data_IF_689143568542
#
_entry.id   IF_689143568542
#
_cell.length_a   1.000
_cell.length_b   1.000
_cell.length_c   1.000
_cell.angle_alpha   90.00
_cell.angle_beta   90.00
_cell.angle_gamma   90.00
#
_symmetry.space_group_name_H-M   'P 1'
#
loop_
_entity.id
_entity.type
_entity.pdbx_description
1 polymer ?
#
# COMPACT_ATOMS: atom_id res chain seq x y z
N UNK A 1 -21.50 -6.10 -5.15
CA UNK A 1 -21.02 -5.30 -5.66
C UNK A 1 -19.87 -4.61 -6.75
N UNK A 2 -18.26 -5.18 -6.52
CA UNK A 2 -16.88 -5.02 -7.49
C UNK A 2 -16.89 -5.37 -8.85
N UNK A 3 -17.78 -6.62 -9.06
CA UNK A 3 -17.88 -7.49 -10.24
C UNK A 3 -18.93 -6.13 -11.70
N UNK A 4 -19.64 -5.34 -10.69
CA UNK A 4 -20.67 -4.24 -11.50
C UNK A 4 -19.73 -3.28 -12.00
N UNK A 5 -19.16 -2.97 -11.66
CA UNK A 5 -18.13 -1.63 -11.65
C UNK A 5 -17.17 -1.77 -12.82
N UNK A 6 -16.61 -3.18 -12.81
CA UNK A 6 -15.50 -3.49 -13.67
C UNK A 6 -16.38 -3.68 -15.26
N UNK A 7 -17.67 -4.28 -14.96
CA UNK A 7 -18.37 -4.57 -16.03
C UNK A 7 -19.03 -3.74 -17.14
N UNK A 8 -18.78 -2.24 -16.18
CA UNK A 8 -19.76 -0.99 -16.77
C UNK A 8 -18.45 -0.48 -17.54
N UNK A 9 -17.23 -0.47 -16.99
CA UNK A 9 -15.82 0.12 -17.96
C UNK A 9 -15.86 -0.97 -18.99
N UNK A 10 -15.81 -2.04 -19.02
CA UNK A 10 -15.86 -2.81 -20.77
C UNK A 10 -16.96 -2.38 -21.46
N UNK A 11 -18.22 -2.24 -20.47
CA UNK A 11 -18.96 -2.12 -21.78
C UNK A 11 -19.65 -0.54 -22.60
N UNK A 12 -18.75 0.78 -21.80
CA UNK A 12 -18.69 1.86 -22.47
C UNK A 12 -18.00 1.52 -23.78
N UNK A 13 -16.79 1.02 -23.71
CA UNK A 13 -15.86 0.77 -24.88
C UNK A 13 -16.23 0.12 -26.25
N UNK A 14 -17.37 -0.42 -26.20
CA UNK A 14 -17.73 -1.33 -27.09
C UNK A 14 -18.64 -0.27 -28.29
N UNK A 15 -19.49 0.70 -28.15
CA UNK A 15 -20.37 1.29 -28.79
C UNK A 15 -19.89 2.30 -29.46
N UNK A 16 -18.42 2.27 -30.13
CA UNK A 16 -17.67 3.11 -30.84
C UNK A 16 -17.59 2.56 -32.43
N UNK A 17 -18.46 1.23 -32.84
CA UNK A 17 -18.20 0.28 -33.87
C UNK A 17 -19.19 0.15 -35.18
N UNK A 18 -20.30 1.13 -34.85
CA UNK A 18 -21.35 0.76 -35.89
C UNK A 18 -21.71 2.12 -36.28
N UNK A 19 -20.61 3.24 -36.77
CA UNK A 19 -21.00 4.37 -37.81
C UNK A 19 -20.32 4.19 -39.05
N UNK A 20 -20.35 3.29 -39.83
CA UNK A 20 -19.42 3.29 -41.23
C UNK A 20 -20.60 2.64 -42.05
N UNK A 21 -22.11 3.43 -42.65
CA UNK A 21 -22.58 3.64 -44.19
C UNK A 21 -23.46 4.75 -43.95
N UNK A 22 -23.39 5.77 -43.73
CA UNK A 22 -23.88 6.86 -44.39
C UNK A 22 -23.50 7.82 -45.74
N UNK A 23 -24.77 7.86 -46.44
CA UNK A 23 -24.07 7.76 -47.87
C UNK A 23 -23.84 9.67 -47.91
N UNK A 24 -22.82 9.73 -48.88
CA UNK A 24 -22.53 11.23 -49.02
C UNK A 24 -23.28 12.53 -49.34
N UNK A 25 -23.71 13.12 -48.26
CA UNK A 25 -24.12 14.89 -48.83
C UNK A 25 -23.24 16.00 -48.44
N UNK A 26 -22.63 15.94 -49.52
CA UNK A 26 -21.56 16.57 -50.08
C UNK A 26 -22.35 18.56 -49.56
N UNK A 27 -23.15 18.66 -49.03
CA UNK A 27 -24.14 20.30 -49.12
C UNK A 27 -24.05 21.00 -47.92
N UNK A 28 -23.57 20.58 -46.43
CA UNK A 28 -23.58 21.10 -45.33
C UNK A 28 -22.33 21.63 -44.73
N UNK A 29 -21.00 21.08 -45.09
CA UNK A 29 -19.95 21.47 -44.20
C UNK A 29 -19.79 22.70 -44.51
N UNK A 30 -20.01 24.01 -44.28
CA UNK A 30 -19.75 25.41 -43.83
C UNK A 30 -18.27 25.55 -42.86
N UNK A 31 -17.31 26.35 -43.18
CA UNK A 31 -16.00 25.87 -42.91
C UNK A 31 -15.93 26.13 -41.21
N UNK A 32 -16.40 25.22 -40.54
CA UNK A 32 -16.28 24.83 -39.29
C UNK A 32 -14.70 24.37 -39.21
N UNK A 33 -13.67 25.01 -39.19
CA UNK A 33 -12.64 24.76 -39.25
C UNK A 33 -12.22 23.92 -37.33
N UNK A 34 -13.06 23.18 -37.18
CA UNK A 34 -12.06 22.40 -35.78
C UNK A 34 -10.87 21.26 -36.43
N UNK A 35 -9.64 22.05 -36.54
CA UNK A 35 -8.55 21.36 -36.65
C UNK A 35 -8.74 20.74 -34.95
N UNK A 36 -9.36 19.10 -35.85
CA UNK A 36 -9.38 18.20 -34.53
C UNK A 36 -7.41 18.07 -34.40
N UNK A 37 -6.74 18.96 -34.28
CA UNK A 37 -5.19 18.38 -33.66
C UNK A 37 -4.88 18.05 -32.59
N UNK A 38 -4.62 16.36 -32.72
CA UNK A 38 -4.17 15.28 -31.80
C UNK A 38 -3.18 16.73 -30.79
N UNK A 39 -3.59 16.93 -29.26
CA UNK A 39 -2.45 17.57 -28.44
C UNK A 39 -1.23 16.69 -28.76
N UNK A 40 -0.50 17.65 -28.83
CA UNK A 40 0.86 17.60 -28.78
C UNK A 40 1.53 17.12 -26.97
N UNK A 41 1.62 15.58 -26.72
CA UNK A 41 2.30 15.65 -25.51
C UNK A 41 3.36 15.06 -25.29
N UNK A 42 4.27 15.40 -26.39
CA UNK A 42 5.63 15.13 -26.31
C UNK A 42 6.17 16.62 -25.34
N UNK A 43 7.37 16.30 -24.34
CA UNK A 43 8.11 17.08 -24.14
C UNK A 43 8.09 16.82 -21.87
N UNK A 44 8.85 17.98 -21.52
CA UNK A 44 9.06 17.34 -20.05
C UNK A 44 7.36 18.09 -19.26
N UNK A 45 7.21 17.78 -18.22
CA UNK A 45 6.23 18.25 -17.65
C UNK A 45 6.85 17.52 -16.18
N UNK A 46 5.58 18.68 -15.14
CA UNK A 46 5.98 18.51 -13.79
C UNK A 46 4.43 18.77 -13.16
N UNK A 47 3.92 18.21 -12.01
CA UNK A 47 2.83 18.64 -11.43
C UNK A 47 2.89 18.38 -9.61
N UNK A 48 1.76 18.46 -9.51
CA UNK A 48 1.22 18.61 -8.11
C UNK A 48 0.05 17.53 -8.18
N UNK A 49 -0.12 16.79 -6.96
CA UNK A 49 -1.08 15.64 -6.72
C UNK A 49 -1.56 15.15 -5.55
N UNK A 50 -2.91 14.91 -5.03
CA UNK A 50 -3.42 14.60 -3.97
C UNK A 50 -4.20 13.29 -4.04
N UNK A 51 -4.46 12.48 -3.33
CA UNK A 51 -5.22 10.97 -3.58
C UNK A 51 -5.16 10.49 -2.05
N UNK A 52 -6.26 9.66 -2.19
CA UNK A 52 -6.85 8.73 -1.16
C UNK A 52 -6.47 7.29 -1.38
N UNK A 53 -5.51 6.59 -0.27
CA UNK A 53 -5.31 5.19 -0.48
C UNK A 53 -5.62 4.62 0.74
N UNK A 54 -5.57 3.07 0.36
CA UNK A 54 -5.71 2.03 1.12
C UNK A 54 -4.92 1.17 1.35
N UNK A 55 -4.04 1.29 2.19
CA UNK A 55 -2.85 0.64 2.77
C UNK A 55 -3.38 -1.07 3.51
N UNK A 56 -3.23 -2.17 2.66
CA UNK A 56 -3.92 -3.40 3.52
C UNK A 56 -2.17 -3.82 3.95
N UNK A 57 -1.95 -4.15 4.98
CA UNK A 57 -0.98 -4.75 6.12
C UNK A 57 -1.11 -6.33 6.41
N UNK A 58 0.05 -6.60 6.12
CA UNK A 58 -0.03 -8.45 6.73
C UNK A 58 1.07 -8.84 7.48
N UNK A 59 0.60 -8.84 9.06
CA UNK A 59 1.49 -9.19 9.95
C UNK A 59 1.69 -10.63 10.37
N UNK A 60 2.33 -11.15 9.29
CA UNK A 60 2.36 -13.03 9.41
C UNK A 60 3.58 -13.18 9.66
N UNK A 61 4.35 -12.29 10.58
CA UNK A 61 6.03 -12.65 11.37
C UNK A 61 5.93 -13.15 12.62
N UNK A 62 6.55 -13.96 13.04
CA UNK A 62 6.45 -14.19 14.64
C UNK A 62 7.27 -13.35 15.24
N UNK A 63 7.06 -13.17 16.83
CA UNK A 63 8.23 -12.18 17.19
C UNK A 63 8.67 -13.12 18.27
N UNK A 64 9.41 -14.12 17.95
CA UNK A 64 10.18 -15.52 18.67
C UNK A 64 11.33 -14.68 18.95
N UNK A 65 12.02 -13.85 18.23
CA UNK A 65 13.55 -13.26 18.57
C UNK A 65 13.14 -12.59 20.10
N UNK A 66 12.15 -11.90 19.65
CA UNK A 66 12.08 -10.73 20.67
C UNK A 66 11.60 -11.57 22.25
N UNK A 67 10.82 -12.43 21.86
CA UNK A 67 10.00 -13.50 23.18
C UNK A 67 11.39 -13.93 24.12
N UNK A 68 12.26 -14.84 23.12
CA UNK A 68 13.88 -15.10 23.74
C UNK A 68 14.62 -13.80 24.45
N UNK A 69 14.43 -12.53 23.87
CA UNK A 69 15.07 -11.93 24.33
C UNK A 69 14.74 -11.15 25.76
N UNK A 70 13.10 -11.41 25.50
CA UNK A 70 12.05 -10.95 27.13
C UNK A 70 12.74 -11.64 28.38
N UNK A 71 12.64 -12.92 27.83
CA UNK A 71 12.65 -14.31 28.81
C UNK A 71 14.39 -14.38 29.33
N UNK A 72 15.49 -13.98 28.56
CA UNK A 72 16.63 -14.49 28.45
C UNK A 72 16.99 -16.12 27.86
N UNK A 73 17.92 -16.50 27.36
CA UNK A 73 18.16 -17.00 27.07
C UNK A 73 18.27 -18.57 28.39
N UNK A 74 18.04 -19.51 27.75
CA UNK A 74 17.50 -20.88 28.26
C UNK A 74 16.10 -21.43 29.43
N UNK A 75 15.54 -20.01 29.52
CA UNK A 75 14.31 -19.88 30.29
C UNK A 75 13.10 -20.52 29.71
N UNK A 76 12.67 -21.89 30.62
CA UNK A 76 11.80 -22.96 30.71
C UNK A 76 10.58 -22.21 29.51
N UNK A 77 10.34 -20.89 30.16
CA UNK A 77 9.20 -20.52 29.21
C UNK A 77 8.88 -20.07 27.67
N UNK A 78 10.02 -20.28 27.40
CA UNK A 78 10.54 -19.88 26.03
C UNK A 78 9.27 -20.45 25.05
N UNK A 79 9.20 -21.92 24.38
CA UNK A 79 8.95 -22.37 23.65
C UNK A 79 6.93 -22.25 23.97
N UNK A 80 6.89 -22.33 25.64
CA UNK A 80 5.58 -22.39 25.85
C UNK A 80 5.03 -21.07 25.18
N UNK A 81 5.48 -19.82 25.40
CA UNK A 81 5.13 -18.54 25.36
C UNK A 81 5.22 -18.16 23.84
N UNK A 82 6.06 -18.76 22.64
CA UNK A 82 6.30 -18.87 21.14
C UNK A 82 5.04 -20.17 20.66
N UNK A 83 4.68 -20.73 21.60
CA UNK A 83 3.40 -21.50 20.94
C UNK A 83 2.08 -21.00 21.06
N UNK A 84 2.25 -20.58 22.09
CA UNK A 84 0.68 -19.52 22.26
C UNK A 84 1.01 -18.00 21.71
N UNK A 85 2.38 -17.32 21.26
CA UNK A 85 2.36 -16.32 20.75
C UNK A 85 0.93 -16.26 19.20
N UNK A 86 0.20 -16.16 18.90
CA UNK A 86 -0.79 -16.30 17.79
C UNK A 86 -0.16 -15.23 16.35
N UNK A 87 -0.82 -15.38 15.93
CA UNK A 87 -0.51 -14.81 14.23
C UNK A 87 -1.12 -13.38 14.44
N UNK A 88 -0.01 -12.51 14.13
CA UNK A 88 -1.00 -11.45 14.19
C UNK A 88 -1.97 -10.91 12.60
N UNK A 89 -2.81 -10.37 12.86
CA UNK A 89 -3.69 -10.23 11.81
C UNK A 89 -3.42 -9.45 10.88
N UNK A 90 -4.65 -9.08 9.80
CA UNK A 90 -4.47 -8.21 8.42
C UNK A 90 -5.07 -6.53 8.68
N UNK A 91 -4.15 -5.66 8.99
CA UNK A 91 -4.66 -4.52 9.22
C UNK A 91 -4.98 -3.94 7.58
N UNK A 92 -6.28 -3.53 8.34
CA UNK A 92 -6.32 -2.38 6.71
C UNK A 92 -6.92 -0.57 7.54
N UNK A 93 -5.52 0.05 6.34
CA UNK A 93 -5.17 1.72 6.81
C UNK A 93 -6.16 2.42 5.49
N UNK A 94 -6.83 3.66 6.13
CA UNK A 94 -6.94 4.47 4.62
C UNK A 94 -5.99 6.41 5.16
N UNK A 95 -5.49 6.56 4.20
CA UNK A 95 -5.18 7.78 4.35
C UNK A 95 -4.94 9.02 3.19
N UNK A 96 -5.21 9.90 3.35
CA UNK A 96 -5.34 10.75 2.23
C UNK A 96 -3.58 11.58 2.21
N UNK A 97 -3.06 11.35 0.88
CA UNK A 97 -2.08 11.97 0.28
C UNK A 97 -1.74 12.45 -0.75
N UNK A 98 -0.41 13.47 -0.16
CA UNK A 98 -0.59 14.77 -1.50
C UNK A 98 1.36 14.50 -2.06
N UNK A 99 1.57 14.71 -3.17
CA UNK A 99 3.16 14.81 -3.76
C UNK A 99 2.99 15.27 -4.91
N UNK A 100 3.76 15.34 -5.45
CA UNK A 100 4.48 15.81 -7.13
C UNK A 100 4.77 14.39 -7.80
N UNK A 101 4.75 15.01 -9.13
CA UNK A 101 5.38 14.46 -10.26
C UNK A 101 6.03 15.27 -10.97
N UNK A 102 7.39 14.52 -11.59
CA UNK A 102 8.15 15.08 -13.21
C UNK A 102 8.17 14.04 -14.17
N UNK A 103 8.34 14.34 -15.29
CA UNK A 103 8.31 13.15 -16.43
C UNK A 103 8.97 13.61 -17.80
N UNK A 104 9.57 12.93 -18.72
CA UNK A 104 8.97 13.30 -20.17
C UNK A 104 8.66 12.42 -20.93
N UNK A 105 7.78 12.95 -21.66
CA UNK A 105 6.68 12.01 -23.10
C UNK A 105 7.81 11.81 -24.16
N UNK A 106 7.68 10.83 -24.68
CA UNK A 106 7.89 11.11 -26.32
C UNK A 106 6.59 10.50 -27.28
N UNK A 107 6.60 11.01 -28.13
CA UNK A 107 5.13 10.70 -28.67
C UNK A 107 5.41 10.65 -30.30
N UNK A 108 5.25 9.40 -31.15
CA UNK A 108 5.22 9.28 -32.52
C UNK A 108 3.05 8.89 -32.88
N UNK A 109 2.86 9.62 -34.32
CA UNK A 109 1.86 9.82 -34.38
C UNK A 109 0.75 10.26 -32.90
N UNK A 110 -0.22 8.98 -32.60
CA UNK A 110 -1.40 9.13 -31.30
C UNK A 110 -0.14 8.14 -30.31
N UNK A 111 0.19 7.42 -30.25
CA UNK A 111 1.38 6.92 -29.44
C UNK A 111 2.34 7.61 -28.40
N UNK A 112 2.17 7.64 -27.09
CA UNK A 112 2.75 8.20 -26.51
C UNK A 112 3.67 7.04 -25.15
N UNK A 113 4.90 7.50 -25.11
CA UNK A 113 5.47 6.72 -24.31
C UNK A 113 6.18 7.63 -23.34
N UNK A 114 6.46 7.19 -22.33
CA UNK A 114 7.23 8.06 -21.56
C UNK A 114 7.97 7.61 -20.00
N UNK A 115 8.84 8.49 -19.32
CA UNK A 115 9.20 8.06 -18.13
C UNK A 115 8.69 9.05 -16.95
N UNK A 116 8.47 8.81 -15.56
CA UNK A 116 8.03 9.43 -14.98
C UNK A 116 8.23 9.18 -13.16
N UNK A 117 9.00 10.30 -13.05
CA UNK A 117 9.70 10.11 -11.09
C UNK A 117 8.43 10.63 -10.59
N UNK A 118 7.43 9.87 -9.28
CA UNK A 118 6.83 10.27 -8.83
C UNK A 118 6.97 10.72 -7.04
N UNK A 119 6.56 11.00 -5.97
CA UNK A 119 6.91 11.59 -4.71
C UNK A 119 5.62 11.59 -4.18
N UNK A 120 5.30 10.54 -3.34
CA UNK A 120 4.35 11.19 -2.59
C UNK A 120 4.24 11.19 -1.27
N UNK A 121 3.67 11.72 -0.23
CA UNK A 121 3.75 12.05 1.27
C UNK A 121 2.66 11.38 1.73
N UNK A 122 2.29 10.77 2.75
CA UNK A 122 1.14 10.48 3.62
C UNK A 122 1.35 9.06 4.83
N UNK A 123 0.55 8.93 5.65
CA UNK A 123 1.26 8.23 6.72
C UNK A 123 0.21 7.09 7.29
N UNK A 124 0.64 6.40 6.39
CA UNK A 124 0.14 5.01 6.50
C UNK A 124 0.49 4.04 8.04
N UNK A 125 -0.69 3.83 8.92
CA UNK A 125 0.18 3.46 10.41
C UNK A 125 -0.74 2.36 10.16
N UNK A 126 -0.38 1.10 10.21
CA UNK A 126 -0.89 0.17 10.89
C UNK A 126 -0.35 -0.77 11.79
N UNK A 127 -1.27 -0.71 12.82
CA UNK A 127 -1.32 -2.00 14.37
C UNK A 127 -1.54 -2.95 14.06
N UNK A 128 -1.21 -4.16 14.75
CA UNK A 128 -1.77 -5.51 14.94
C UNK A 128 -1.40 -5.60 16.47
N UNK A 129 -2.10 -5.79 17.50
CA UNK A 129 -1.98 -6.19 18.86
C UNK A 129 -2.94 -7.70 18.81
N UNK A 130 -2.21 -8.50 19.56
CA UNK A 130 -2.47 -10.43 20.09
C UNK A 130 -2.10 -10.22 21.10
N UNK A 131 -3.45 -10.44 21.95
CA UNK A 131 -3.30 -10.41 23.53
C UNK A 131 -4.78 -11.73 23.76
N UNK A 132 -3.91 -12.77 23.58
CA UNK A 132 -4.47 -14.13 23.89
C UNK A 132 -5.15 -14.31 25.41
N UNK A 133 -6.55 -14.76 25.82
CA UNK A 133 -6.37 -15.11 27.66
C UNK A 133 -5.34 -15.92 27.84
N UNK A 134 -4.57 -15.58 29.15
CA UNK A 134 -3.51 -16.45 29.80
C UNK A 134 -4.44 -17.28 30.01
N UNK A 135 -3.01 -18.66 29.71
CA UNK A 135 -3.44 -19.97 29.55
C UNK A 135 -2.64 -20.52 31.22
N UNK A 136 -3.58 -21.68 32.54
CA UNK A 136 -2.72 -22.16 33.15
C UNK A 136 -2.63 -23.39 32.73
N UNK A 137 -0.84 -23.52 32.92
CA UNK A 137 -0.68 -24.63 32.88
C UNK A 137 -0.96 -26.34 33.49
N UNK A 138 -1.50 -27.07 33.34
CA UNK A 138 -2.20 -28.43 34.28
C UNK A 138 -1.35 -29.15 34.94
N UNK A 139 -0.01 -28.85 33.92
CA UNK A 139 1.47 -29.93 34.61
C UNK A 139 2.31 -29.18 34.86
N UNK A 140 3.43 -29.23 35.86
CA UNK A 140 4.27 -28.77 36.25
C UNK A 140 5.61 -28.66 35.17
N UNK A 141 6.53 -27.46 35.40
CA UNK A 141 7.18 -27.58 34.02
C UNK A 141 8.80 -28.13 35.11
N UNK A 142 9.62 -27.79 34.66
CA UNK A 142 10.78 -28.49 34.79
C UNK A 142 11.46 -28.28 36.34
N UNK A 143 11.31 -26.86 36.48
CA UNK A 143 11.01 -26.32 38.12
C UNK A 143 10.24 -27.01 39.09
N UNK A 144 9.06 -27.35 38.42
CA UNK A 144 8.01 -28.06 39.59
C UNK A 144 6.83 -27.50 40.10
N UNK A 145 6.86 -26.17 39.28
CA UNK A 145 5.97 -25.35 39.44
C UNK A 145 5.14 -25.19 38.59
N UNK A 146 3.39 -24.50 38.41
CA UNK A 146 2.72 -24.52 37.70
C UNK A 146 2.58 -23.16 37.25
N UNK A 147 2.12 -22.90 36.02
CA UNK A 147 2.66 -21.35 35.18
C UNK A 147 1.13 -21.19 35.24
N UNK A 148 0.93 -20.00 35.22
CA UNK A 148 -0.50 -19.14 34.30
C UNK A 148 0.45 -18.06 33.60
N UNK A 149 0.67 -18.51 32.42
CA UNK A 149 1.20 -17.21 31.42
C UNK A 149 0.01 -16.70 30.10
N UNK A 150 0.26 -15.46 30.10
CA UNK A 150 -0.51 -14.45 29.22
C UNK A 150 0.89 -13.86 28.76
N UNK A 151 0.29 -13.33 27.38
CA UNK A 151 1.19 -12.71 26.09
C UNK A 151 0.46 -11.58 26.04
N UNK A 152 0.88 -10.85 25.65
CA UNK A 152 0.52 -9.03 24.75
C UNK A 152 1.66 -8.94 23.33
N UNK A 153 1.30 -9.28 22.35
CA UNK A 153 2.16 -8.96 21.27
C UNK A 153 2.00 -7.76 20.71
N UNK A 154 2.53 -6.81 20.30
CA UNK A 154 2.28 -5.71 18.80
C UNK A 154 2.83 -5.61 17.94
N UNK A 155 3.06 -5.36 16.70
CA UNK A 155 3.31 -4.73 15.85
C UNK A 155 3.02 -3.61 15.01
N UNK A 156 3.55 -2.91 15.01
CA UNK A 156 3.20 -1.55 14.13
C UNK A 156 4.15 -1.15 12.77
N UNK A 157 3.79 -1.19 12.03
CA UNK A 157 4.44 -0.12 10.30
C UNK A 157 3.51 0.86 10.36
N UNK A 158 4.38 2.01 9.87
CA UNK A 158 4.32 3.32 9.23
C UNK A 158 5.52 3.57 8.28
N UNK A 159 4.37 4.01 7.15
CA UNK A 159 4.48 4.36 5.79
C UNK A 159 4.57 5.91 6.10
N UNK A 160 5.47 6.80 5.49
CA UNK A 160 5.11 7.96 5.48
C UNK A 160 5.34 8.37 4.21
N UNK A 161 6.20 7.92 3.38
CA UNK A 161 6.93 8.85 2.32
C UNK A 161 6.79 7.25 1.12
N UNK A 162 6.75 7.34 0.05
CA UNK A 162 6.60 7.02 -1.22
C UNK A 162 7.18 7.57 -2.52
N UNK A 163 8.14 6.88 -3.02
CA UNK A 163 8.97 7.53 -4.15
C UNK A 163 8.66 6.30 -5.17
N UNK A 164 8.29 6.19 -6.83
CA UNK A 164 8.04 5.59 -7.76
C UNK A 164 8.87 6.01 -8.95
N UNK A 165 9.35 5.23 -9.71
CA UNK A 165 9.96 5.12 -10.83
C UNK A 165 9.29 4.73 -11.88
N UNK A 166 8.85 4.88 -12.88
CA UNK A 166 7.77 4.06 -13.80
C UNK A 166 7.95 4.21 -15.26
N UNK A 167 7.95 3.72 -15.95
CA UNK A 167 7.57 3.66 -17.56
C UNK A 167 5.92 3.76 -17.21
N UNK A 168 5.35 5.07 -18.88
CA UNK A 168 4.07 5.02 -19.12
C UNK A 168 3.70 4.61 -20.53
N UNK A 169 2.68 4.07 -21.01
CA UNK A 169 2.54 4.15 -22.45
C UNK A 169 0.93 4.32 -22.65
N UNK A 170 0.65 5.01 -23.17
CA UNK A 170 -1.07 5.80 -23.70
C UNK A 170 -1.11 6.05 -24.94
N UNK A 171 -2.53 6.57 -25.29
CA UNK A 171 -2.88 6.97 -26.31
C UNK A 171 -3.42 8.30 -26.40
N UNK A 172 -3.37 9.18 -27.61
CA UNK A 172 -3.28 10.67 -27.72
C UNK A 172 -4.77 10.50 -27.81
N UNK A 173 -5.97 11.23 -27.72
CA UNK A 173 -7.34 11.19 -28.45
C UNK A 173 -7.69 12.43 -28.31
N UNK A 174 -7.36 13.43 -28.78
CA UNK A 174 -7.81 14.87 -28.92
C UNK A 174 -7.06 15.52 -27.65
N UNK A 175 -7.58 15.43 -26.87
CA UNK A 175 -7.41 16.55 -26.13
C UNK A 175 -6.72 15.57 -25.12
N UNK A 176 -7.22 14.26 -24.30
CA UNK A 176 -7.30 13.14 -23.84
C UNK A 176 -5.88 12.29 -24.01
N UNK A 177 -5.25 11.87 -23.10
CA UNK A 177 -4.41 10.91 -22.69
C UNK A 177 -4.49 9.87 -21.99
N UNK A 178 -5.61 8.88 -22.43
CA UNK A 178 -5.48 7.42 -21.60
C UNK A 178 -4.20 6.84 -21.54
N UNK A 179 -3.61 5.92 -20.42
CA UNK A 179 -2.17 5.38 -20.43
C UNK A 179 -2.78 4.50 -19.27
N UNK A 180 -1.40 3.37 -19.33
CA UNK A 180 -0.82 2.49 -18.23
C UNK A 180 0.52 2.95 -18.01
N UNK A 181 0.75 2.79 -16.60
CA UNK A 181 1.99 2.36 -16.20
C UNK A 181 2.57 1.44 -14.94
N UNK A 182 3.90 1.26 -15.36
CA UNK A 182 4.48 0.06 -14.14
C UNK A 182 5.86 0.44 -13.73
N UNK A 183 6.56 -0.03 -12.58
CA UNK A 183 7.73 0.48 -12.42
C UNK A 183 8.09 0.19 -11.47
N UNK A 184 9.11 0.57 -10.30
CA UNK A 184 9.86 0.40 -9.16
C UNK A 184 9.13 1.10 -8.40
N UNK A 185 8.78 1.16 -6.76
CA UNK A 185 8.40 1.54 -5.91
C UNK A 185 9.73 1.51 -4.48
N UNK A 186 9.16 3.16 -3.94
CA UNK A 186 10.98 3.03 -2.84
C UNK A 186 10.10 3.52 -1.83
N UNK A 187 10.12 3.32 -0.36
CA UNK A 187 9.31 3.69 0.31
C UNK A 187 10.30 4.07 1.79
N UNK A 188 9.81 4.61 2.50
CA UNK A 188 10.55 4.95 3.75
C UNK A 188 9.44 4.37 5.21
N UNK A 189 9.49 3.00 5.90
CA UNK A 189 9.03 2.45 7.07
C UNK A 189 9.79 3.34 8.40
N UNK A 190 8.72 2.88 9.42
CA UNK A 190 9.27 3.26 11.03
C UNK A 190 8.33 1.54 11.43
N UNK A 191 8.98 0.46 11.95
CA UNK A 191 8.57 -1.33 12.47
C UNK A 191 9.16 -0.69 14.03
N UNK A 192 7.98 -1.05 14.68
CA UNK A 192 7.78 -1.43 15.79
C UNK A 192 7.43 -2.55 15.98
N UNK A 193 7.94 -3.47 17.00
CA UNK A 193 7.23 -4.65 17.85
C UNK A 193 7.75 -4.74 19.07
N UNK A 194 6.34 -4.92 19.75
CA UNK A 194 6.90 -5.42 21.38
C UNK A 194 6.10 -6.47 21.91
N UNK A 195 6.49 -7.17 22.96
CA UNK A 195 5.76 -8.00 23.90
C UNK A 195 6.13 -8.16 25.06
N UNK A 196 5.12 -7.71 25.82
CA UNK A 196 5.00 -8.35 27.37
C UNK A 196 4.30 -9.72 27.59
N UNK A 197 5.27 -10.37 28.54
CA UNK A 197 5.19 -12.06 29.13
C UNK A 197 4.76 -11.22 30.38
N UNK A 198 3.39 -12.40 30.65
CA UNK A 198 3.23 -12.61 32.11
C UNK A 198 3.34 -13.66 32.85
N UNK A 199 3.78 -13.96 33.39
CA UNK A 199 4.11 -15.60 34.47
C UNK A 199 3.80 -14.90 35.73
N UNK A 200 2.92 -16.28 35.94
CA UNK A 200 2.17 -16.61 37.43
C UNK A 200 2.59 -17.94 37.65
N UNK A 201 3.10 -18.25 38.62
CA UNK A 201 4.05 -19.56 39.14
C UNK A 201 3.45 -19.67 40.78
N UNK A 202 3.14 -21.45 40.91
CA UNK A 202 3.01 -21.31 42.10
C UNK A 202 2.56 -23.04 42.34
N UNK A 203 2.96 -24.02 43.67
CA UNK A 203 3.07 -24.91 44.07
C UNK A 203 1.91 -26.10 43.48
N UNK A 204 0.74 -25.37 43.02
CA UNK A 204 -0.57 -26.04 42.42
C UNK A 204 -0.85 -24.86 41.48
N UNK A 205 -2.02 -25.18 40.80
CA UNK A 205 -2.95 -24.65 39.72
C UNK A 205 -3.93 -23.30 40.20
N UNK A 206 -4.00 -23.73 41.61
CA UNK A 206 -5.09 -22.51 42.26
C UNK A 206 -3.80 -21.65 42.69
N UNK A 207 -3.24 -22.31 42.91
CA UNK A 207 -1.93 -21.12 43.54
C UNK A 207 -1.16 -20.51 42.41
N UNK A 208 -1.02 -20.75 41.36
CA UNK A 208 -0.29 -20.22 40.09
C UNK A 208 -1.48 -19.36 39.46
N UNK A 209 -2.65 -19.23 39.65
CA UNK A 209 -3.42 -18.18 39.41
C UNK A 209 -3.60 -17.10 40.38
N UNK A 210 -3.50 -17.56 41.67
CA UNK A 210 -3.78 -16.51 43.16
C UNK A 210 -2.26 -15.67 42.78
N UNK A 211 -1.09 -16.30 42.39
CA UNK A 211 0.17 -15.28 42.46
C UNK A 211 0.49 -13.86 41.96
N UNK A 212 1.58 -13.17 42.36
CA UNK A 212 1.86 -12.02 41.58
C UNK A 212 2.20 -12.23 40.19
N UNK A 213 1.73 -11.75 39.59
CA UNK A 213 2.28 -11.32 38.30
C UNK A 213 3.53 -11.17 38.03
N UNK A 214 4.73 -12.14 37.54
CA UNK A 214 6.19 -11.29 36.90
C UNK A 214 6.12 -11.00 35.57
N UNK A 215 6.13 -9.49 35.40
CA UNK A 215 6.25 -9.41 34.07
C UNK A 215 7.86 -9.31 32.94
N UNK A 216 7.83 -9.42 31.51
CA UNK A 216 8.74 -9.53 30.82
C UNK A 216 8.49 -8.75 29.68
N UNK A 217 8.60 -7.77 29.83
CA UNK A 217 8.93 -6.66 28.74
C UNK A 217 9.88 -6.43 27.76
N UNK A 218 9.79 -6.19 26.49
CA UNK A 218 10.73 -6.52 25.08
C UNK A 218 9.96 -5.34 23.96
N UNK A 219 10.96 -4.31 23.44
CA UNK A 219 10.18 -3.59 22.18
C UNK A 219 11.77 -3.69 21.46
N UNK A 220 11.60 -3.66 20.31
CA UNK A 220 12.44 -3.35 18.72
C UNK A 220 11.90 -2.35 18.21
N UNK A 221 12.92 -1.82 17.58
CA UNK A 221 12.29 -0.72 16.64
C UNK A 221 13.31 -0.08 15.41
N UNK A 222 13.26 -0.42 14.71
CA UNK A 222 13.46 0.04 13.56
C UNK A 222 13.36 1.26 12.42
N UNK A 223 13.69 2.32 12.74
CA UNK A 223 13.19 3.92 11.98
C UNK A 223 13.61 3.54 10.23
N UNK A 224 13.23 4.63 9.66
CA UNK A 224 13.82 5.27 8.53
C UNK A 224 13.97 3.66 7.66
N UNK A 225 13.43 2.65 7.62
CA UNK A 225 13.61 1.49 6.82
C UNK A 225 13.45 1.63 5.62
N UNK A 226 14.10 1.52 4.29
CA UNK A 226 13.87 1.68 2.91
C UNK A 226 13.16 0.35 2.89
N UNK A 227 12.19 0.80 2.28
CA UNK A 227 10.90 -0.52 1.34
C UNK A 227 11.77 -0.13 0.03
N UNK A 228 11.64 -1.52 -0.53
CA UNK A 228 11.21 -1.57 -2.20
C UNK A 228 10.22 -2.53 -2.50
N UNK A 229 9.73 -2.15 -3.57
CA UNK A 229 8.67 -2.92 -4.09
C UNK A 229 8.46 -2.53 -5.62
N UNK A 230 7.24 -2.52 -6.52
CA UNK A 230 6.76 -2.30 -7.77
C UNK A 230 5.43 -1.93 -7.76
N UNK A 231 5.61 -1.04 -8.56
CA UNK A 231 3.94 -0.08 -8.71
C UNK A 231 3.49 -0.63 -10.13
N UNK A 232 2.02 -0.68 -10.63
CA UNK A 232 1.35 -0.72 -11.76
C UNK A 232 0.00 0.54 -11.89
N UNK A 233 -0.40 0.47 -12.53
CA UNK A 233 -1.91 1.48 -12.45
C UNK A 233 -2.29 2.05 -14.24
N UNK A 234 -3.32 2.85 -13.92
CA UNK A 234 -4.13 3.23 -15.67
C UNK A 234 -4.17 4.66 -14.92
N UNK A 235 -4.16 5.53 -15.75
CA UNK A 235 -4.55 6.68 -15.55
C UNK A 235 -5.06 7.56 -16.85
N UNK A 236 -5.55 8.43 -17.06
CA UNK A 236 -5.65 10.02 -17.90
C UNK A 236 -5.57 11.10 -17.38
N UNK A 237 -4.99 11.65 -18.79
CA UNK A 237 -4.48 13.14 -18.99
C UNK A 237 -5.33 13.95 -19.89
N UNK A 238 -6.35 15.20 -18.96
CA UNK A 238 -6.63 16.04 -20.04
C UNK A 238 -6.03 17.61 -20.11
N UNK A 239 -5.78 17.90 -21.50
CA UNK A 239 -5.16 19.17 -21.49
C UNK A 239 -6.81 20.58 -21.39
N UNK A 240 -6.26 21.07 -20.50
CA UNK A 240 -7.59 22.02 -20.16
C UNK A 240 -7.34 23.56 -20.94
N UNK A 241 -5.90 23.96 -20.66
CA UNK A 241 -5.77 25.45 -21.43
C UNK A 241 -4.64 25.67 -22.28
N UNK A 242 -4.17 26.05 -22.78
CA UNK A 242 -2.14 26.13 -23.52
C UNK A 242 -1.41 25.00 -22.69
N UNK A 243 -0.85 24.82 -21.80
CA UNK A 243 0.22 23.59 -21.48
C UNK A 243 0.27 22.95 -20.25
N UNK A 244 -1.52 23.08 -19.34
CA UNK A 244 -2.10 23.07 -18.18
C UNK A 244 -3.16 22.01 -18.42
N UNK A 245 -2.45 20.49 -17.66
CA UNK A 245 -3.17 19.48 -17.64
C UNK A 245 -3.64 19.13 -16.85
N UNK A 246 -5.20 18.24 -16.37
CA UNK A 246 -5.59 17.32 -15.17
C UNK A 246 -5.18 16.04 -15.43
N UNK A 247 -5.07 15.53 -14.30
CA UNK A 247 -5.00 14.30 -14.24
C UNK A 247 -5.44 13.12 -13.21
N UNK A 248 -6.19 11.88 -13.84
CA UNK A 248 -6.94 10.61 -12.71
C UNK A 248 -6.22 10.00 -12.99
N UNK A 249 -5.57 8.94 -11.50
CA UNK A 249 -5.06 7.69 -12.09
C UNK A 249 -5.52 6.97 -10.29
N UNK A 250 -5.33 5.81 -11.09
CA UNK A 250 -5.47 4.02 -9.96
C UNK A 250 -3.95 3.88 -9.92
N UNK A 251 -3.55 3.39 -8.75
CA UNK A 251 -2.28 3.33 -8.62
C UNK A 251 -1.92 1.77 -7.49
N UNK A 252 -1.53 0.82 -7.94
CA UNK A 252 -1.57 -0.38 -7.06
C UNK A 252 0.39 0.00 -6.54
N UNK A 253 0.58 -0.14 -5.40
CA UNK A 253 2.03 -0.48 -5.18
C UNK A 253 2.12 -1.86 -4.55
N UNK A 254 3.07 -2.85 -4.16
CA UNK A 254 3.09 -3.50 -3.44
C UNK A 254 4.80 -3.78 -2.92
N UNK A 255 5.36 -3.65 -1.72
CA UNK A 255 6.12 -3.46 -1.49
C UNK A 255 6.63 -5.17 -0.57
N UNK A 256 7.73 -4.96 -0.94
CA UNK A 256 8.11 -6.75 -0.68
C UNK A 256 9.22 -7.17 0.49
N UNK A 257 9.98 -6.05 1.04
CA UNK A 257 10.93 -6.58 2.34
C UNK A 257 10.54 -5.31 3.49
N UNK A 258 8.96 -5.34 3.79
CA UNK A 258 8.53 -4.33 4.58
C UNK A 258 8.65 -5.10 6.16
N UNK A 259 9.15 -6.19 6.61
CA UNK A 259 8.52 -7.67 7.30
C UNK A 259 7.53 -7.49 7.48
N UNK A 260 5.98 -7.37 6.65
CA UNK A 260 4.99 -7.49 6.72
C UNK A 260 4.99 -7.22 5.01
N UNK A 261 3.68 -7.97 4.73
CA UNK A 261 3.09 -7.93 3.21
C UNK A 261 2.29 -6.92 2.68
N UNK A 262 2.60 -5.37 2.37
CA UNK A 262 1.77 -4.40 1.81
C UNK A 262 1.50 -4.20 1.02
N UNK A 263 0.15 -3.89 1.01
CA UNK A 263 -0.40 -3.92 -0.62
C UNK A 263 -1.12 -2.17 -0.53
N UNK A 264 -0.58 -1.32 -0.87
CA UNK A 264 -1.27 0.49 -1.16
C UNK A 264 -2.16 0.67 -2.44
N UNK A 265 -3.47 0.90 -2.93
CA UNK A 265 -3.68 1.19 -3.67
C UNK A 265 -4.65 2.57 -3.41
N UNK A 266 -4.12 3.05 -4.51
CA UNK A 266 -4.31 4.68 -4.04
C UNK A 266 -5.42 5.19 -5.69
N UNK A 267 -6.46 6.15 -5.75
CA UNK A 267 -7.00 6.69 -6.36
C UNK A 267 -6.09 8.74 -6.25
N UNK A 268 -5.86 9.23 -7.63
CA UNK A 268 -5.11 10.22 -6.91
C UNK A 268 -5.39 11.17 -8.19
N UNK A 269 -5.85 12.57 -8.17
CA UNK A 269 -6.08 13.58 -8.81
C UNK A 269 -4.77 14.34 -8.83
N UNK A 270 -4.60 15.42 -9.59
CA UNK A 270 -3.34 16.40 -9.78
C UNK A 270 -3.16 17.11 -11.23
N UNK A 271 -2.75 18.44 -11.02
CA UNK A 271 -2.22 18.92 -12.11
C UNK A 271 -1.24 18.99 -12.68
N UNK A 272 -1.06 19.55 -13.81
CA UNK A 272 0.59 19.77 -14.71
C UNK A 272 0.55 19.97 -15.39
N UNK A 273 1.75 20.73 -15.86
CA UNK A 273 1.99 21.58 -16.83
C UNK A 273 3.29 21.20 -17.70
N UNK A 274 2.65 21.23 -18.81
CA UNK A 274 4.35 20.57 -19.76
C UNK A 274 4.91 21.51 -20.06
N UNK A 275 6.18 21.52 -21.01
CA UNK A 275 7.40 22.53 -21.25
C UNK A 275 7.07 22.27 -22.85
#
# INVERSE_FOLDING_TARGET
MRRLVVAMMVAGAVQAARAADMPDYYALRGPVGYSSGVVNWQGFYVGGQAGYGSADMNFSGSNNALIASALGPNNILIDVVQSVSGAHGKVGVHQTTYGGFAGYNSQWDDVVVGIEANYMHGKFNGTSIVAPVPLTYVTPFSDGLYHTIGLISGRSVSISDMGTIRARAGYAVGSFLPYVFGGLALGRADITSSVLIMDKSGNSISASQAASPQYYPASDSIGGKMLYGYTAGIGTEAMLFGNVFARAEWEYVRFVNAGADVNINTVRGGLGYKF
#
